data_IF_426059417066
#
_entry.id   IF_426059417066
#
_cell.length_a   1.000
_cell.length_b   1.000
_cell.length_c   1.000
_cell.angle_alpha   90.00
_cell.angle_beta   90.00
_cell.angle_gamma   90.00
#
_symmetry.space_group_name_H-M   'P 1'
#
loop_
_entity.id
_entity.type
_entity.pdbx_description
1 polymer ?
#
# COMPACT_ATOMS: atom_id res chain seq x y z
N UNK A 1 8.31 7.46 4.50
CA UNK A 1 8.36 6.57 3.50
C UNK A 1 7.57 6.75 2.52
N UNK A 2 7.94 6.16 1.79
CA UNK A 2 7.16 5.65 0.22
C UNK A 2 7.17 4.20 -0.01
N UNK A 3 5.69 3.64 -0.54
CA UNK A 3 6.37 2.35 -1.39
C UNK A 3 6.58 2.97 -3.32
N UNK A 4 7.11 2.16 -3.57
CA UNK A 4 6.98 2.45 -5.35
C UNK A 4 6.55 1.80 -6.10
N UNK A 5 5.19 1.33 -6.60
CA UNK A 5 4.83 -0.02 -7.27
C UNK A 5 5.08 0.29 -8.96
N UNK A 6 6.63 0.02 -8.95
CA UNK A 6 7.08 -0.45 -9.91
C UNK A 6 6.24 -0.87 -11.33
N UNK A 7 5.18 -2.23 -11.24
CA UNK A 7 5.11 -2.33 -12.14
C UNK A 7 4.11 -1.90 -13.73
N UNK A 8 3.85 -0.53 -13.22
CA UNK A 8 3.49 0.06 -14.59
C UNK A 8 5.22 0.74 -15.09
N UNK A 9 4.97 0.50 -16.88
CA UNK A 9 5.90 0.41 -17.78
C UNK A 9 7.06 2.16 -17.75
N UNK A 10 6.33 2.89 -17.33
CA UNK A 10 6.02 4.83 -17.47
C UNK A 10 6.64 5.26 -16.16
N UNK A 11 6.81 4.76 -15.46
CA UNK A 11 7.73 5.10 -13.80
C UNK A 11 8.91 4.65 -13.78
N UNK A 12 10.23 5.29 -13.94
CA UNK A 12 11.42 4.88 -13.46
C UNK A 12 11.67 5.29 -12.50
N UNK A 13 12.31 4.66 -11.57
CA UNK A 13 13.49 4.73 -10.21
C UNK A 13 13.81 6.45 -10.43
N UNK A 14 14.14 6.80 -11.71
CA UNK A 14 14.41 8.39 -11.64
C UNK A 14 14.10 9.09 -11.64
N UNK A 15 12.61 8.99 -11.65
CA UNK A 15 11.12 9.76 -11.61
C UNK A 15 10.42 10.09 -10.39
N UNK A 16 11.33 9.74 -9.12
CA UNK A 16 10.96 9.32 -7.81
C UNK A 16 11.27 10.55 -7.51
N UNK A 17 10.75 11.36 -6.64
CA UNK A 17 11.19 13.15 -6.19
C UNK A 17 12.13 12.62 -4.54
N UNK A 18 13.39 12.81 -4.59
CA UNK A 18 14.35 12.92 -3.18
C UNK A 18 14.05 14.04 -2.21
N UNK A 19 14.61 14.02 -1.29
CA UNK A 19 15.12 14.80 -0.33
C UNK A 19 13.49 14.81 0.62
N UNK A 20 12.39 14.23 0.06
CA UNK A 20 11.40 14.25 1.07
C UNK A 20 11.15 12.46 2.39
N UNK A 21 11.29 11.72 1.40
CA UNK A 21 11.48 9.99 1.48
C UNK A 21 12.78 10.02 2.06
N UNK A 22 12.59 9.41 3.96
CA UNK A 22 13.92 8.45 4.38
C UNK A 22 14.25 7.25 3.87
N UNK A 23 12.91 6.81 3.86
CA UNK A 23 12.94 5.39 3.32
C UNK A 23 11.75 5.11 1.42
N UNK A 24 12.59 3.96 0.91
CA UNK A 24 11.81 3.48 -0.90
C UNK A 24 11.50 2.10 -0.27
N UNK A 25 10.44 1.65 0.02
CA UNK A 25 10.16 0.19 -0.67
C UNK A 25 10.04 0.08 -1.91
N UNK A 26 10.52 -0.61 -2.61
CA UNK A 26 10.25 -1.67 -3.70
C UNK A 26 9.11 -2.21 -2.97
N UNK A 27 7.99 -2.13 -4.25
CA UNK A 27 6.80 -3.35 -4.65
C UNK A 27 6.82 -3.88 -5.69
N UNK A 28 6.84 -5.11 -6.01
CA UNK A 28 7.08 -6.03 -5.31
C UNK A 28 8.24 -6.75 -5.60
N UNK A 29 8.61 -7.92 -5.19
CA UNK A 29 9.48 -9.03 -5.16
C UNK A 29 8.58 -10.28 -4.65
N UNK A 30 8.45 -11.77 -4.61
CA UNK A 30 7.55 -12.31 -4.47
C UNK A 30 7.92 -13.97 -4.23
N UNK A 31 7.95 -14.45 -3.87
CA UNK A 31 7.99 -16.26 -3.33
C UNK A 31 7.55 -17.20 -4.23
N UNK A 32 8.61 -18.04 -4.60
CA UNK A 32 8.05 -19.00 -5.55
C UNK A 32 7.58 -20.39 -4.55
N UNK A 33 6.34 -20.68 -5.03
CA UNK A 33 5.41 -21.43 -4.23
C UNK A 33 5.83 -22.84 -3.69
N UNK A 34 6.68 -23.00 -4.67
CA UNK A 34 7.67 -24.49 -5.00
C UNK A 34 8.75 -24.56 -3.56
N UNK A 35 9.53 -24.10 -4.26
CA UNK A 35 11.10 -23.90 -3.80
C UNK A 35 11.16 -22.93 -2.07
N UNK A 36 10.11 -21.62 -1.99
CA UNK A 36 10.24 -20.79 -0.82
C UNK A 36 11.31 -19.74 -1.34
N UNK A 37 11.63 -19.56 -2.50
CA UNK A 37 13.03 -18.99 -2.91
C UNK A 37 12.32 -17.26 -3.35
N UNK A 38 13.22 -16.44 -3.28
CA UNK A 38 12.59 -15.43 -3.77
C UNK A 38 12.24 -15.22 -5.52
N UNK A 39 11.20 -14.70 -6.00
CA UNK A 39 11.33 -14.48 -7.20
C UNK A 39 10.69 -12.95 -7.76
N UNK A 40 11.01 -12.57 -9.18
CA UNK A 40 10.70 -11.37 -9.22
C UNK A 40 9.03 -11.74 -10.02
N UNK A 41 8.61 -10.34 -9.73
CA UNK A 41 6.93 -10.29 -10.25
C UNK A 41 7.04 -10.53 -12.38
N UNK A 42 8.34 -10.15 -12.27
CA UNK A 42 8.40 -10.15 -14.31
C UNK A 42 10.00 -9.55 -14.27
N UNK A 43 10.45 -10.34 -15.41
CA UNK A 43 11.67 -10.01 -15.90
C UNK A 43 11.57 -8.34 -15.75
N UNK A 44 10.95 -7.49 -16.15
CA UNK A 44 10.77 -6.02 -16.49
C UNK A 44 10.68 -5.40 -15.04
N UNK A 45 10.49 -5.75 -14.24
CA UNK A 45 10.34 -5.67 -12.29
C UNK A 45 12.26 -5.49 -12.73
N UNK A 46 12.21 -6.88 -12.40
CA UNK A 46 13.80 -7.09 -11.85
C UNK A 46 14.63 -6.11 -12.19
N UNK A 47 14.73 -5.59 -13.51
CA UNK A 47 15.87 -5.00 -14.01
C UNK A 47 15.78 -3.50 -13.01
N UNK A 48 14.67 -3.05 -12.88
CA UNK A 48 14.33 -1.45 -12.06
C UNK A 48 14.70 -2.06 -10.53
N UNK A 49 15.33 -3.13 -9.83
CA UNK A 49 15.80 -3.24 -8.60
C UNK A 49 16.96 -2.31 -8.19
N UNK A 50 18.00 -2.56 -9.06
CA UNK A 50 19.59 -1.49 -8.96
C UNK A 50 19.12 -0.58 -9.42
N UNK A 51 18.33 -0.22 -9.90
CA UNK A 51 18.13 1.82 -10.55
C UNK A 51 17.03 2.01 -9.37
N UNK A 52 17.01 1.64 -8.50
CA UNK A 52 16.02 2.73 -7.20
C UNK A 52 17.38 3.06 -6.22
N UNK A 53 18.11 1.32 -5.98
CA UNK A 53 19.03 1.14 -4.94
C UNK A 53 20.12 2.02 -5.29
N UNK A 54 20.47 2.45 -6.59
CA UNK A 54 21.60 3.43 -7.31
C UNK A 54 21.05 5.23 -6.93
N UNK A 55 19.72 5.26 -6.24
CA UNK A 55 19.13 7.05 -5.81
C UNK A 55 19.74 7.06 -4.78
N UNK A 56 20.10 5.96 -3.64
CA UNK A 56 21.13 6.37 -2.65
C UNK A 56 22.28 7.36 -2.92
N UNK A 57 23.02 7.11 -4.06
CA UNK A 57 24.07 8.11 -4.24
C UNK A 57 23.83 9.79 -4.17
N UNK A 58 22.65 9.83 -4.63
CA UNK A 58 21.90 11.40 -4.70
C UNK A 58 21.25 11.86 -3.73
N UNK A 59 21.04 10.96 -2.40
CA UNK A 59 20.73 11.31 -1.29
C UNK A 59 20.93 10.29 -0.36
N UNK A 60 22.19 11.39 0.69
CA UNK A 60 22.72 10.65 1.88
C UNK A 60 22.00 10.37 2.90
N UNK A 61 22.20 9.18 3.46
CA UNK A 61 20.96 8.74 4.46
C UNK A 61 19.75 8.04 3.71
N UNK A 62 19.64 8.04 2.79
CA UNK A 62 18.41 7.17 1.71
C UNK A 62 18.72 6.09 1.93
N UNK A 63 17.41 5.23 2.39
CA UNK A 63 17.70 3.52 2.49
C UNK A 63 16.40 3.24 1.60
N UNK A 64 16.67 2.14 1.44
CA UNK A 64 15.67 1.39 -0.16
C UNK A 64 15.73 -0.20 0.38
N UNK A 65 14.31 -0.31 0.84
CA UNK A 65 13.77 -1.45 1.14
C UNK A 65 12.98 -2.33 -0.13
N UNK A 66 13.12 -4.00 -0.21
CA UNK A 66 12.85 -4.47 -1.16
C UNK A 66 11.43 -4.94 0.11
N UNK A 67 10.55 -5.30 -0.69
CA UNK A 67 8.68 -5.05 0.14
C UNK A 67 8.40 -6.94 -0.70
N UNK A 68 8.28 -7.81 0.17
CA UNK A 68 7.79 -8.96 -0.35
C UNK A 68 5.94 -9.68 -0.20
N UNK A 69 5.30 -10.00 -1.06
CA UNK A 69 3.88 -10.18 -1.00
C UNK A 69 3.11 -9.06 -1.74
N UNK A 70 2.30 -9.03 -0.70
CA UNK A 70 1.21 -7.33 -1.54
C UNK A 70 0.10 -8.51 -1.82
N UNK A 71 -1.20 -8.01 -1.97
CA UNK A 71 -2.50 -7.95 -2.16
C UNK A 71 -2.64 -9.38 -3.29
N UNK A 72 -1.85 -9.36 -4.74
CA UNK A 72 -2.48 -10.33 -5.07
C UNK A 72 -1.39 -11.56 -5.11
N UNK A 73 -0.66 -11.39 -4.57
CA UNK A 73 0.32 -12.58 -3.99
C UNK A 73 -1.00 -13.52 -3.69
N UNK A 74 -1.53 -13.29 -2.60
CA UNK A 74 -2.58 -14.16 -1.43
C UNK A 74 -3.84 -14.29 -2.55
N UNK A 75 -3.95 -13.39 -4.09
CA UNK A 75 -5.20 -13.95 -4.50
C UNK A 75 -5.47 -15.44 -4.82
N UNK A 76 -6.95 -16.02 -5.55
CA UNK A 76 -6.74 -17.18 -5.43
C UNK A 76 -5.96 -17.61 -6.33
N UNK A 77 -4.62 -18.41 -6.13
CA UNK A 77 -3.46 -19.31 -7.58
C UNK A 77 -2.92 -19.71 -6.66
N UNK A 78 -1.50 -20.20 -7.49
CA UNK A 78 -0.28 -21.08 -6.83
C UNK A 78 0.14 -20.43 -5.73
N UNK A 79 -0.08 -19.15 -5.52
CA UNK A 79 0.37 -18.23 -4.30
C UNK A 79 0.05 -18.07 -3.19
N UNK A 80 -1.48 -18.47 -3.39
CA UNK A 80 -2.34 -18.09 -2.43
C UNK A 80 -2.03 -18.64 -0.54
N UNK A 81 -1.16 -19.45 -0.75
CA UNK A 81 -0.69 -20.18 0.54
C UNK A 81 0.46 -20.39 1.04
N UNK A 82 0.83 -19.40 0.27
CA UNK A 82 2.69 -19.46 0.14
C UNK A 82 3.23 -19.09 1.59
N UNK A 83 2.45 -18.13 1.87
CA UNK A 83 3.16 -17.50 2.94
C UNK A 83 2.83 -18.38 4.39
N UNK A 84 1.83 -19.26 4.29
CA UNK A 84 1.15 -20.14 5.52
C UNK A 84 2.00 -20.84 5.20
N UNK A 85 2.31 -21.45 4.31
CA UNK A 85 3.46 -22.71 4.13
C UNK A 85 4.83 -22.29 4.65
N UNK A 86 4.99 -21.47 4.06
CA UNK A 86 6.47 -20.72 4.50
C UNK A 86 6.53 -20.56 5.84
N UNK A 87 5.51 -19.86 6.76
CA UNK A 87 5.43 -19.88 8.02
C UNK A 87 5.62 -21.15 8.90
N UNK A 88 4.93 -22.12 8.27
CA UNK A 88 4.79 -23.48 9.11
C UNK A 88 6.36 -24.34 8.64
N UNK A 89 7.06 -23.76 8.26
CA UNK A 89 8.60 -25.00 7.90
C UNK A 89 9.65 -23.96 8.06
N UNK A 90 10.29 -25.18 8.48
CA UNK A 90 11.62 -24.58 9.63
C UNK A 90 12.57 -24.66 8.00
N UNK A 91 12.44 -25.46 7.22
CA UNK A 91 13.47 -25.63 5.99
C UNK A 91 12.95 -24.63 4.59
N UNK A 92 11.78 -24.36 4.73
CA UNK A 92 11.10 -23.02 3.86
C UNK A 92 11.31 -21.83 4.13
N UNK A 93 11.50 -21.93 5.59
CA UNK A 93 12.14 -20.56 6.04
C UNK A 93 13.64 -20.16 6.03
N UNK A 94 14.39 -21.67 6.34
CA UNK A 94 15.84 -21.34 5.54
C UNK A 94 16.17 -21.50 4.17
N UNK A 95 15.42 -21.55 3.21
CA UNK A 95 15.50 -21.67 1.75
C UNK A 95 15.07 -20.09 1.48
N UNK A 96 13.84 -19.58 2.30
CA UNK A 96 13.34 -18.01 1.86
C UNK A 96 14.79 -17.01 2.38
N UNK A 97 15.10 -17.42 3.80
CA UNK A 97 16.24 -16.72 4.04
C UNK A 97 17.80 -16.33 3.51
N UNK A 98 18.33 -17.52 2.87
CA UNK A 98 19.12 -17.62 2.29
C UNK A 98 18.99 -16.81 0.67
N UNK A 99 18.18 -17.13 0.08
CA UNK A 99 17.37 -16.31 -0.67
C UNK A 99 17.35 -14.88 -0.83
N UNK A 100 16.49 -13.81 0.09
CA UNK A 100 16.49 -13.64 0.39
C UNK A 100 17.65 -12.33 0.38
N UNK A 101 18.78 -12.91 1.53
CA UNK A 101 19.59 -12.15 2.17
C UNK A 101 20.50 -12.21 0.76
N UNK A 102 21.04 -13.51 -0.41
CA UNK A 102 21.32 -12.97 -1.39
C UNK A 102 21.26 -12.05 -2.21
N UNK A 103 19.18 -11.98 -2.42
CA UNK A 103 18.77 -11.07 -3.67
C UNK A 103 19.01 -9.63 -2.83
N UNK A 104 19.04 -9.34 -1.55
CA UNK A 104 19.38 -7.97 -0.95
C UNK A 104 20.71 -7.61 -1.01
N UNK A 105 21.69 -8.11 -0.77
CA UNK A 105 23.14 -8.25 -1.21
C UNK A 105 23.38 -7.89 -2.38
N UNK A 106 22.81 -8.73 -3.61
CA UNK A 106 22.88 -8.57 -5.10
C UNK A 106 22.31 -7.17 -5.55
N UNK A 107 21.45 -7.00 -4.91
CA UNK A 107 20.82 -5.10 -5.37
C UNK A 107 20.97 -4.52 -4.74
N UNK A 108 21.93 -4.69 -3.53
CA UNK A 108 21.85 -3.71 -2.60
C UNK A 108 20.73 -2.53 -2.11
N UNK A 109 19.86 -3.61 -1.27
CA UNK A 109 18.73 -3.31 -0.08
C UNK A 109 19.31 -2.86 0.64
N UNK A 110 18.48 -2.09 1.77
CA UNK A 110 19.02 -1.89 2.97
C UNK A 110 17.97 -2.31 4.08
N UNK A 111 17.05 -3.27 3.42
CA UNK A 111 16.09 -3.93 4.54
C UNK A 111 15.18 -4.65 3.27
N UNK A 112 14.04 -4.97 4.20
CA UNK A 112 13.34 -5.93 3.88
C UNK A 112 11.89 -5.45 4.63
N UNK A 113 10.51 -6.02 3.35
CA UNK A 113 9.19 -5.20 3.96
C UNK A 113 8.56 -6.26 4.03
N UNK A 114 7.65 -7.35 4.55
CA UNK A 114 6.76 -8.57 4.62
C UNK A 114 5.36 -7.92 4.71
N UNK A 115 4.90 -7.91 3.15
CA UNK A 115 3.42 -7.78 3.13
C UNK A 115 2.55 -8.69 3.15
N UNK A 116 2.28 -9.54 4.13
CA UNK A 116 1.56 -10.63 4.24
C UNK A 116 0.01 -10.02 4.57
N UNK A 117 -1.10 -10.30 3.60
CA UNK A 117 -2.10 -10.14 3.27
C UNK A 117 -3.33 -11.35 2.88
N UNK A 118 -3.58 -11.91 4.10
CA UNK A 118 -3.12 -11.86 5.65
C UNK A 118 -3.19 -12.95 6.46
N UNK A 119 -2.20 -13.60 7.36
CA UNK A 119 -1.77 -14.39 8.40
C UNK A 119 -3.43 -14.67 9.07
N UNK A 120 -3.62 -15.98 9.23
CA UNK A 120 -4.94 -16.66 9.59
C UNK A 120 -6.27 -16.33 8.68
N UNK A 121 -6.17 -15.22 7.74
CA UNK A 121 -7.81 -15.02 7.04
C UNK A 121 -8.01 -15.78 6.15
N UNK A 122 -8.65 -16.58 6.38
CA UNK A 122 -9.43 -17.75 5.28
C UNK A 122 -9.37 -17.69 3.78
N UNK A 123 -10.35 -16.46 3.62
CA UNK A 123 -10.25 -15.82 2.57
C UNK A 123 -9.25 -15.19 1.84
N UNK A 124 -8.11 -15.29 2.70
CA UNK A 124 -6.52 -14.97 1.91
C UNK A 124 -6.10 -16.37 2.21
N UNK A 125 -6.23 -17.66 2.40
CA UNK A 125 -5.71 -18.26 1.88
C UNK A 125 -4.47 -18.61 3.70
N UNK A 126 -4.72 -17.98 4.80
CA UNK A 126 -4.19 -18.35 5.69
C UNK A 126 -4.78 -19.10 6.49
N UNK A 127 -4.42 -20.04 7.93
CA UNK A 127 -5.02 -21.15 8.77
C UNK A 127 -4.47 -20.08 10.20
N UNK A 128 -5.11 -21.06 11.37
CA UNK A 128 -5.32 -20.42 12.62
C UNK A 128 -3.83 -20.59 13.36
N UNK A 129 -2.52 -21.13 12.76
CA UNK A 129 -1.47 -21.59 13.44
C UNK A 129 -0.41 -20.59 12.68
N UNK A 130 -0.55 -19.24 11.53
CA UNK A 130 -0.28 -18.13 11.25
C UNK A 130 -0.09 -17.55 12.09
N UNK A 131 -0.83 -17.58 13.20
CA UNK A 131 -0.46 -16.69 14.55
C UNK A 131 0.70 -16.06 15.27
N UNK A 132 0.72 -17.32 15.80
CA UNK A 132 2.18 -17.89 16.52
C UNK A 132 3.18 -18.43 15.06
N UNK A 133 3.03 -19.06 14.10
CA UNK A 133 4.07 -19.58 12.85
C UNK A 133 4.64 -17.84 12.28
N UNK A 134 4.19 -16.78 12.08
CA UNK A 134 4.57 -15.21 11.84
C UNK A 134 5.47 -15.08 12.70
N UNK A 135 4.98 -15.14 13.74
CA UNK A 135 6.22 -14.76 14.99
C UNK A 135 7.18 -15.33 15.16
N UNK A 136 7.54 -16.89 14.92
CA UNK A 136 8.51 -17.63 14.80
C UNK A 136 9.28 -16.79 13.21
N UNK A 137 8.13 -17.01 12.23
CA UNK A 137 9.31 -16.39 11.01
C UNK A 137 9.68 -15.33 10.74
N UNK A 138 9.31 -14.14 11.09
CA UNK A 138 10.12 -13.16 11.76
C UNK A 138 11.02 -13.40 12.53
N UNK A 139 11.17 -13.66 13.98
CA UNK A 139 11.95 -13.59 14.88
C UNK A 139 13.11 -14.19 14.29
N UNK A 140 13.25 -15.40 13.28
CA UNK A 140 14.29 -16.43 12.71
C UNK A 140 14.68 -15.02 11.93
N UNK A 141 14.24 -15.13 10.90
CA UNK A 141 14.81 -13.48 10.17
C UNK A 141 15.31 -12.63 10.38
N UNK A 142 15.01 -11.55 11.66
CA UNK A 142 15.58 -10.78 12.25
C UNK A 142 17.08 -11.61 12.98
N UNK A 143 16.80 -12.82 13.30
CA UNK A 143 18.41 -13.36 13.68
C UNK A 143 19.30 -13.33 12.64
N UNK A 144 19.08 -13.96 11.73
CA UNK A 144 19.49 -14.09 10.22
C UNK A 144 20.16 -12.83 10.21
N UNK A 145 19.25 -11.92 10.13
CA UNK A 145 19.53 -10.76 9.43
C UNK A 145 20.90 -9.87 10.30
N UNK A 146 20.51 -10.33 11.66
CA UNK A 146 21.84 -9.63 12.81
C UNK A 146 23.12 -10.34 12.49
N UNK A 147 22.89 -11.28 11.69
CA UNK A 147 24.31 -11.73 11.56
C UNK A 147 25.10 -11.55 10.41
N UNK A 148 24.76 -10.30 10.00
CA UNK A 148 25.44 -9.45 8.73
C UNK A 148 26.16 -8.46 9.52
N UNK A 149 27.28 -7.65 8.21
CA UNK A 149 28.11 -7.47 8.68
C UNK A 149 27.61 -5.71 8.79
N UNK A 150 26.13 -5.10 8.77
CA UNK A 150 25.40 -4.38 8.64
C UNK A 150 24.17 -4.31 9.49
N UNK A 151 23.30 -3.52 9.95
CA UNK A 151 21.99 -3.75 10.21
C UNK A 151 21.39 -3.73 9.00
N UNK A 152 20.62 -4.27 8.55
CA UNK A 152 19.70 -4.69 7.65
C UNK A 152 18.08 -3.90 8.14
N UNK A 153 17.63 -3.72 7.79
CA UNK A 153 15.95 -3.21 8.30
C UNK A 153 15.01 -4.63 7.85
N UNK A 154 14.13 -4.32 8.99
CA UNK A 154 13.17 -5.61 8.73
C UNK A 154 11.64 -5.08 9.71
N UNK A 155 10.57 -4.63 8.82
CA UNK A 155 9.56 -4.37 8.50
C UNK A 155 8.16 -4.92 8.49
N UNK A 156 7.02 -4.86 9.01
CA UNK A 156 5.82 -5.64 8.49
C UNK A 156 4.83 -4.81 8.18
N UNK A 157 4.08 -4.88 7.05
CA UNK A 157 3.22 -4.68 6.90
C UNK A 157 1.98 -4.79 7.66
N UNK A 158 0.73 -3.88 7.96
CA UNK A 158 -0.27 -4.63 8.67
C UNK A 158 -1.60 -3.99 8.29
N UNK A 159 -2.75 -4.43 8.21
CA UNK A 159 -3.90 -3.73 7.93
C UNK A 159 -4.54 -2.99 9.06
N UNK A 160 -5.33 -1.95 8.84
CA UNK A 160 -5.86 -0.89 9.46
C UNK A 160 -6.98 -1.57 10.14
N UNK A 161 -7.49 -2.50 9.94
CA UNK A 161 -9.12 -3.24 9.99
C UNK A 161 -8.82 -4.36 10.94
N UNK A 162 -9.52 -4.05 12.19
CA UNK A 162 -9.50 -5.45 12.94
C UNK A 162 -9.58 -6.86 12.53
N UNK A 163 -10.79 -6.66 11.60
CA UNK A 163 -10.92 -7.94 10.75
C UNK A 163 -10.30 -9.17 10.47
N UNK A 164 -8.76 -8.02 9.96
CA UNK A 164 -7.45 -8.92 9.63
C UNK A 164 -6.61 -8.70 10.81
N UNK A 165 -6.01 -7.64 11.24
CA UNK A 165 -5.14 -6.98 12.43
C UNK A 165 -5.01 -8.06 13.60
N UNK A 166 -6.52 -9.01 13.58
CA UNK A 166 -6.45 -9.90 14.75
C UNK A 166 -5.56 -11.31 14.55
N UNK A 167 -5.89 -11.50 13.18
CA UNK A 167 -4.35 -12.06 12.74
C UNK A 167 -3.07 -12.50 13.03
N UNK A 168 -2.92 -10.94 13.88
CA UNK A 168 -1.27 -10.92 14.15
C UNK A 168 -1.06 -10.81 15.22
N UNK A 169 -0.24 -11.35 15.90
CA UNK A 169 0.48 -11.22 17.40
C UNK A 169 1.74 -10.16 17.51
N UNK A 170 0.75 -8.58 17.73
CA UNK A 170 1.71 -7.51 17.10
C UNK A 170 2.87 -7.21 18.42
N UNK A 171 2.28 -7.95 19.53
CA UNK A 171 3.19 -7.60 21.23
C UNK A 171 4.36 -8.59 20.74
N UNK A 172 3.95 -9.89 20.41
CA UNK A 172 4.92 -10.95 19.79
C UNK A 172 6.02 -10.60 18.60
N UNK A 173 5.40 -9.76 17.98
CA UNK A 173 6.10 -8.84 16.59
C UNK A 173 7.08 -8.13 16.88
N UNK A 174 6.40 -7.12 17.52
CA UNK A 174 7.42 -5.67 17.62
C UNK A 174 8.57 -5.57 18.04
N UNK A 175 9.16 -7.10 18.91
CA UNK A 175 10.60 -6.66 19.34
C UNK A 175 11.59 -7.63 18.07
N UNK A 176 11.17 -7.85 16.73
CA UNK A 176 11.48 -8.18 15.90
C UNK A 176 11.84 -7.46 14.61
N UNK A 177 11.05 -6.24 15.05
CA UNK A 177 10.81 -5.41 13.55
C UNK A 177 11.51 -3.92 14.20
N UNK A 178 11.59 -3.34 12.87
CA UNK A 178 11.91 -1.81 13.01
C UNK A 178 11.03 -1.01 13.24
N UNK A 179 9.72 -1.27 12.31
CA UNK A 179 8.03 -0.50 12.69
C UNK A 179 7.69 -1.41 11.97
N UNK A 180 5.98 -1.10 12.46
CA UNK A 180 5.01 -1.34 11.50
C UNK A 180 4.47 -0.73 10.44
N UNK A 181 4.32 -0.57 9.31
CA UNK A 181 3.99 -0.17 8.13
C UNK A 181 2.15 -0.43 8.18
N UNK A 182 1.30 0.62 9.19
CA UNK A 182 0.01 0.61 8.81
C UNK A 182 -0.95 0.55 7.56
N UNK A 183 -1.12 0.10 7.11
CA UNK A 183 -2.31 0.83 5.99
C UNK A 183 -3.77 1.34 6.41
N UNK A 184 -3.37 2.31 6.49
CA UNK A 184 -4.64 3.37 6.83
C UNK A 184 -5.16 4.43 6.11
N UNK A 185 -5.52 3.53 4.94
CA UNK A 185 -6.05 3.67 3.33
C UNK A 185 -6.62 2.32 3.29
N UNK A 186 -8.12 2.68 2.28
CA UNK A 186 -8.78 1.25 2.30
C UNK A 186 -9.29 0.64 3.01
N UNK A 187 -9.74 1.53 4.03
CA UNK A 187 -10.95 1.26 4.51
C UNK A 187 -12.40 1.21 4.14
N UNK A 188 -12.05 1.91 3.40
CA UNK A 188 -13.78 1.48 2.33
C UNK A 188 -13.43 1.34 0.92
N UNK A 189 -14.40 0.73 0.32
CA UNK A 189 -14.34 0.87 -1.29
C UNK A 189 -15.49 0.03 -1.58
N UNK A 190 -15.93 -0.19 -3.00
CA UNK A 190 -16.33 -1.04 -3.86
C UNK A 190 -16.83 -2.15 -3.00
N UNK A 191 -16.16 -2.90 -1.95
CA UNK A 191 -16.41 -4.51 -1.85
C UNK A 191 -17.37 -4.18 -0.34
N UNK A 192 -17.59 -2.88 0.10
CA UNK A 192 -18.33 -2.71 1.05
C UNK A 192 -19.85 -3.48 0.83
N UNK A 193 -20.58 -3.03 -0.63
CA UNK A 193 -21.84 -3.69 -0.91
C UNK A 193 -21.79 -5.00 -0.55
N UNK A 194 -20.89 -6.20 -0.73
CA UNK A 194 -21.02 -7.59 0.08
C UNK A 194 -20.82 -7.65 1.54
N UNK A 195 -20.33 -6.80 2.35
CA UNK A 195 -20.39 -6.70 3.65
C UNK A 195 -21.81 -6.53 4.66
N UNK A 196 -22.48 -6.88 5.01
CA UNK A 196 -23.27 -7.66 6.17
C UNK A 196 -23.87 -5.93 7.13
N UNK A 197 -22.41 -5.93 7.60
CA UNK A 197 -22.61 -4.42 8.50
C UNK A 197 -22.43 -3.19 7.83
N UNK A 198 -21.82 -2.82 6.70
CA UNK A 198 -21.56 -1.56 6.22
C UNK A 198 -22.89 -1.55 4.73
N UNK A 199 -22.92 -2.72 4.14
CA UNK A 199 -23.73 -2.70 2.97
C UNK A 199 -22.98 -1.53 2.18
N UNK A 200 -24.01 -1.39 0.87
CA UNK A 200 -23.89 -0.61 -0.36
C UNK A 200 -23.32 0.96 0.08
N UNK A 201 -22.71 1.46 1.05
CA UNK A 201 -22.78 3.26 1.34
C UNK A 201 -21.28 3.53 1.15
N UNK A 202 -20.87 4.42 0.57
CA UNK A 202 -19.89 5.74 0.13
C UNK A 202 -18.82 6.19 1.30
N UNK A 203 -18.63 5.51 2.02
CA UNK A 203 -17.73 6.34 2.90
C UNK A 203 -15.97 6.74 2.48
N UNK A 204 -15.04 7.13 2.90
CA UNK A 204 -14.14 7.82 2.44
C UNK A 204 -13.12 6.73 3.18
N UNK A 205 -12.34 6.12 2.30
CA UNK A 205 -11.13 5.18 2.77
C UNK A 205 -10.04 5.61 3.18
N UNK A 206 -10.00 7.12 3.76
CA UNK A 206 -8.70 7.33 4.40
C UNK A 206 -9.66 7.69 5.90
N UNK A 207 -10.61 7.83 6.06
CA UNK A 207 -11.17 8.71 7.22
C UNK A 207 -10.53 9.06 8.55
N UNK A 208 -10.02 9.84 9.01
CA UNK A 208 -8.87 10.06 10.08
C UNK A 208 -9.53 9.30 11.15
N UNK A 209 -11.12 9.53 11.48
CA UNK A 209 -11.71 9.31 12.97
C UNK A 209 -11.41 7.66 12.78
N UNK A 210 -11.78 6.59 11.61
CA UNK A 210 -11.59 5.51 11.66
C UNK A 210 -9.83 5.00 11.61
N UNK A 211 -9.03 5.76 11.36
CA UNK A 211 -7.92 5.96 11.35
C UNK A 211 -7.16 5.82 12.44
N UNK A 212 -7.99 6.67 13.39
CA UNK A 212 -7.88 6.45 15.23
C UNK A 212 -7.88 5.09 15.46
N UNK A 213 -9.56 4.84 15.88
CA UNK A 213 -9.88 3.58 16.20
C UNK A 213 -9.09 2.57 15.12
N UNK A 214 -8.27 2.23 14.30
CA UNK A 214 -7.66 1.17 13.59
C UNK A 214 -6.11 1.44 14.75
N UNK A 215 -5.63 2.48 14.51
CA UNK A 215 -4.31 2.89 15.17
C UNK A 215 -4.51 2.21 16.86
N UNK A 216 -5.65 2.43 17.47
CA UNK A 216 -6.29 2.55 18.92
C UNK A 216 -5.97 0.59 19.63
N UNK A 217 -6.31 -0.19 18.25
CA UNK A 217 -6.10 -1.69 18.05
C UNK A 217 -4.53 -2.16 18.87
N UNK A 218 -3.56 -1.38 18.02
CA UNK A 218 -2.36 -1.37 18.71
C UNK A 218 -2.13 -1.15 20.45
N UNK A 219 -2.55 0.23 20.40
CA UNK A 219 -2.14 1.12 21.64
C UNK A 219 -2.70 -0.12 22.58
N UNK A 220 -4.04 -0.73 22.57
CA UNK A 220 -4.77 -1.89 23.13
C UNK A 220 -3.45 -3.32 23.29
N UNK A 221 -2.79 -3.07 22.75
CA UNK A 221 -1.51 -4.41 23.22
C UNK A 221 -0.50 -3.69 23.64
N UNK A 222 -0.25 -1.95 23.78
CA UNK A 222 1.00 -1.81 24.68
C UNK A 222 2.03 -1.71 23.31
N UNK A 223 1.60 -0.86 21.97
CA UNK A 223 2.99 -1.11 20.61
C UNK A 223 3.63 0.64 21.17
N UNK A 224 4.60 0.35 20.92
CA UNK A 224 5.02 1.65 20.73
C UNK A 224 4.61 2.30 19.93
N UNK A 225 4.10 3.40 20.07
CA UNK A 225 3.97 4.57 18.94
C UNK A 225 4.79 4.66 18.40
N UNK A 226 6.36 5.01 18.89
CA UNK A 226 7.71 4.97 17.92
C UNK A 226 8.04 3.95 16.87
N UNK A 227 7.43 2.89 16.79
CA UNK A 227 7.46 1.66 15.68
C UNK A 227 6.18 1.83 15.39
N UNK A 228 5.58 2.65 15.14
CA UNK A 228 4.12 2.96 13.97
C UNK A 228 4.21 3.66 12.97
N UNK A 229 4.23 3.17 11.74
CA UNK A 229 4.57 4.10 10.12
C UNK A 229 3.15 4.53 9.64
N UNK A 230 2.21 5.41 10.09
CA UNK A 230 0.78 5.90 9.48
C UNK A 230 0.95 5.79 8.41
N UNK A 231 0.22 5.04 6.78
CA UNK A 231 -0.17 4.93 5.78
C UNK A 231 -0.95 5.97 5.08
N UNK A 232 -0.40 6.86 3.92
CA UNK A 232 -1.20 7.72 3.72
C UNK A 232 -1.60 7.09 2.20
N UNK A 233 -2.98 7.18 1.63
CA UNK A 233 -3.26 6.94 -0.11
C UNK A 233 -3.19 8.09 -0.75
N UNK A 234 -2.31 7.77 -1.56
CA UNK A 234 -2.02 8.61 -3.16
C UNK A 234 -2.67 8.52 -3.89
N UNK A 235 -4.48 8.02 -3.86
CA UNK A 235 -5.10 8.06 -4.85
C UNK A 235 -6.60 7.73 -4.21
N UNK A 236 -7.68 8.11 -4.54
CA UNK A 236 -8.98 8.10 -3.88
C UNK A 236 -9.67 6.31 -4.37
N UNK A 237 -10.62 6.39 -3.47
CA UNK A 237 -11.76 5.52 -4.14
C UNK A 237 -12.96 6.17 -4.15
N UNK A 238 -13.48 5.58 -5.75
CA UNK A 238 -15.00 6.29 -5.86
C UNK A 238 -15.62 5.51 -6.29
N UNK A 239 -16.90 5.88 -6.28
CA UNK A 239 -18.62 5.15 -6.23
C UNK A 239 -19.22 5.91 -7.41
N UNK A 240 -20.09 4.74 -7.82
CA UNK A 240 -21.19 5.68 -8.56
C UNK A 240 -22.40 5.43 -7.60
N UNK A 241 -22.59 6.38 -7.68
CA UNK A 241 -23.78 7.23 -6.67
C UNK A 241 -25.47 6.96 -7.24
N UNK A 242 -26.09 5.85 -6.03
CA UNK A 242 -27.66 5.56 -6.61
C UNK A 242 -28.72 6.50 -6.87
N UNK A 243 -28.46 7.90 -6.14
CA UNK A 243 -29.30 8.85 -5.85
C UNK A 243 -28.69 10.23 -6.60
N UNK A 244 -28.69 10.78 -7.16
CA UNK A 244 -27.82 12.26 -7.63
C UNK A 244 -28.34 13.22 -6.58
N UNK A 245 -29.17 13.15 -5.80
CA UNK A 245 -29.44 13.95 -5.30
C UNK A 245 -28.77 13.78 -3.67
N UNK A 246 -28.20 12.20 -3.43
CA UNK A 246 -27.30 11.67 -2.32
C UNK A 246 -26.07 11.71 -2.31
N UNK A 247 -25.18 12.70 -2.35
CA UNK A 247 -23.76 12.94 -2.51
C UNK A 247 -23.16 13.18 -1.39
N UNK A 248 -23.12 12.68 -0.51
CA UNK A 248 -22.49 12.74 0.82
C UNK A 248 -22.04 11.47 1.32
N UNK A 249 -21.14 11.22 1.96
CA UNK A 249 -20.82 10.17 2.57
C UNK A 249 -21.92 9.56 3.44
N UNK A 250 -22.31 7.98 3.38
CA UNK A 250 -23.29 7.12 3.89
C UNK A 250 -24.43 7.19 2.89
N UNK A 251 -24.61 7.94 1.87
CA UNK A 251 -25.45 8.00 0.56
C UNK A 251 -25.02 6.16 0.18
N UNK A 252 -26.29 5.67 -0.33
CA UNK A 252 -25.92 4.65 -1.16
C UNK A 252 -25.14 4.45 -2.70
N UNK A 253 -24.25 3.63 -2.75
CA UNK A 253 -24.15 3.57 -4.41
C UNK A 253 -24.25 2.20 -5.13
N UNK A 254 -24.01 2.53 -6.42
CA UNK A 254 -24.29 1.09 -7.14
C UNK A 254 -24.03 0.49 -7.59
N UNK A 255 -23.79 -0.99 -6.81
CA UNK A 255 -22.89 -1.88 -7.28
C UNK A 255 -22.47 -2.44 -8.29
N UNK A 256 -21.15 -2.43 -8.99
CA UNK A 256 -20.51 -2.39 -10.18
C UNK A 256 -20.78 -1.75 -11.01
N UNK A 257 -21.30 -0.45 -11.20
CA UNK A 257 -20.91 0.77 -11.85
C UNK A 257 -19.90 1.89 -11.67
N UNK A 258 -19.26 1.56 -10.59
CA UNK A 258 -18.02 2.49 -10.24
C UNK A 258 -17.38 2.00 -11.77
N UNK A 259 -16.69 3.55 -12.38
CA UNK A 259 -15.94 3.74 -13.55
C UNK A 259 -14.87 3.24 -13.08
N UNK A 260 -13.85 2.62 -14.12
CA UNK A 260 -12.42 2.74 -13.89
C UNK A 260 -11.70 4.57 -13.92
N UNK A 261 -10.72 4.32 -13.66
CA UNK A 261 -9.54 5.54 -13.92
C UNK A 261 -9.32 5.41 -15.68
N UNK A 262 -9.28 6.27 -15.81
CA UNK A 262 -8.67 6.41 -17.65
C UNK A 262 -7.22 6.08 -17.53
N UNK A 263 -6.71 6.32 -16.17
CA UNK A 263 -4.95 5.68 -16.22
C UNK A 263 -4.71 4.68 -14.80
N UNK A 264 -5.46 4.90 -13.93
CA UNK A 264 -5.53 3.53 -12.73
C UNK A 264 -5.85 1.89 -13.87
N UNK A 265 -7.02 2.31 -14.58
CA UNK A 265 -7.91 1.21 -15.56
C UNK A 265 -8.66 0.30 -14.06
N UNK A 266 -8.65 0.37 -12.66
CA UNK A 266 -9.14 -0.36 -12.12
C UNK A 266 -10.42 0.48 -11.55
N UNK A 267 -11.85 -0.20 -11.98
CA UNK A 267 -12.73 0.21 -11.25
C UNK A 267 -12.82 0.62 -9.77
N UNK A 268 -13.42 1.71 -9.40
CA UNK A 268 -13.31 2.53 -8.50
C UNK A 268 -12.14 2.87 -7.73
N UNK A 269 -10.70 2.99 -8.46
CA UNK A 269 -9.71 3.80 -8.09
C UNK A 269 -9.26 4.77 -8.54
N UNK A 270 -9.22 5.86 -8.70
CA UNK A 270 -8.49 6.99 -9.21
C UNK A 270 -7.58 7.76 -8.68
N UNK A 271 -6.17 7.62 -9.07
CA UNK A 271 -4.65 8.19 -8.88
C UNK A 271 -5.08 9.50 -8.71
N UNK A 272 -4.56 10.47 -7.90
CA UNK A 272 -3.91 11.86 -7.72
C UNK A 272 -4.29 12.81 -8.87
N UNK A 273 -3.13 12.10 -9.77
CA UNK A 273 -3.40 12.77 -11.20
C UNK A 273 -4.87 13.11 -12.20
N UNK A 274 -5.45 11.82 -11.84
CA UNK A 274 -6.51 11.82 -11.92
C UNK A 274 -7.61 12.33 -11.64
N UNK A 275 -7.55 12.73 -10.19
CA UNK A 275 -8.53 13.22 -9.54
C UNK A 275 -8.34 15.02 -9.69
N UNK A 276 -6.76 15.00 -9.90
CA UNK A 276 -6.88 16.69 -10.31
C UNK A 276 -7.52 16.92 -11.97
N UNK A 277 -7.26 15.90 -12.68
CA UNK A 277 -8.26 16.07 -14.19
C UNK A 277 -9.49 16.31 -13.81
N UNK A 278 -10.03 15.69 -12.93
CA UNK A 278 -11.74 15.67 -12.29
C UNK A 278 -11.60 17.11 -12.19
N UNK A 279 -11.11 17.54 -10.88
CA UNK A 279 -11.18 18.77 -10.59
C UNK A 279 -11.16 19.88 -11.66
N UNK A 280 -10.30 20.04 -12.71
CA UNK A 280 -10.11 21.04 -13.53
C UNK A 280 -11.57 21.39 -14.77
N UNK A 281 -12.04 19.95 -14.18
CA UNK A 281 -13.38 19.55 -15.29
C UNK A 281 -14.25 20.46 -15.23
N UNK A 282 -14.13 21.02 -13.28
CA UNK A 282 -15.52 21.66 -12.71
C UNK A 282 -15.93 20.75 -11.44
N UNK A 283 -15.26 19.61 -11.42
CA UNK A 283 -16.05 19.12 -9.98
C UNK A 283 -16.38 19.41 -8.47
N UNK A 284 -17.10 19.49 -7.95
CA UNK A 284 -17.92 19.84 -6.99
C UNK A 284 -17.04 19.66 -5.77
N UNK A 285 -16.39 19.80 -4.58
CA UNK A 285 -15.81 19.28 -3.77
C UNK A 285 -16.12 19.97 -2.47
N UNK A 286 -16.15 19.05 -1.35
CA UNK A 286 -16.21 19.35 -0.23
C UNK A 286 -14.86 18.39 0.40
N UNK A 287 -15.03 19.93 1.62
CA UNK A 287 -13.80 19.34 3.31
C UNK A 287 -14.83 18.23 3.71
N UNK A 288 -14.44 17.39 4.39
CA UNK A 288 -15.16 16.92 5.43
C UNK A 288 -14.12 16.75 6.60
N UNK A 289 -14.52 18.30 7.72
CA UNK A 289 -13.13 18.31 8.68
C UNK A 289 -12.30 17.54 9.29
N UNK A 290 -13.63 16.83 10.33
CA UNK A 290 -13.59 15.71 11.39
C UNK A 290 -12.77 14.08 10.80
N UNK A 291 -13.55 14.09 9.77
CA UNK A 291 -12.71 12.91 9.00
C UNK A 291 -11.37 13.38 8.14
N UNK A 292 -11.07 14.83 8.29
CA UNK A 292 -9.80 15.06 7.17
C UNK A 292 -9.54 14.34 6.01
N UNK A 293 -11.01 14.68 5.37
CA UNK A 293 -11.00 13.63 4.11
C UNK A 293 -11.60 14.90 3.03
N UNK A 294 -10.86 14.71 1.55
CA UNK A 294 -11.72 15.82 0.40
C UNK A 294 -13.00 14.71 -0.25
N UNK A 295 -14.35 15.31 -0.78
CA UNK A 295 -14.83 14.42 -1.71
C UNK A 295 -15.06 15.35 -2.75
N UNK A 296 -14.92 14.73 -3.61
CA UNK A 296 -15.16 15.72 -5.25
C UNK A 296 -16.38 14.44 -6.03
N UNK A 297 -17.38 15.52 -6.26
CA UNK A 297 -18.34 14.76 -7.18
C UNK A 297 -18.78 15.67 -8.90
N UNK A 298 -19.07 14.65 -9.58
CA UNK A 298 -19.13 14.91 -10.70
C UNK A 298 -20.26 14.34 -11.68
N UNK A 299 -19.84 14.73 -12.60
CA UNK A 299 -20.89 13.66 -13.85
C UNK A 299 -22.47 13.62 -13.25
N UNK A 300 -23.15 14.27 -12.46
CA UNK A 300 -24.44 13.90 -12.16
C UNK A 300 -24.31 13.16 -10.17
N UNK A 301 -23.63 12.34 -10.45
CA UNK A 301 -23.73 10.74 -9.52
C UNK A 301 -21.84 10.07 -9.36
N UNK A 302 -21.19 10.54 -10.03
CA UNK A 302 -19.72 10.32 -9.37
C UNK A 302 -19.01 11.08 -8.18
N UNK A 303 -18.77 10.06 -7.76
CA UNK A 303 -18.18 10.47 -5.95
C UNK A 303 -17.10 10.11 -6.05
N UNK A 304 -15.57 10.71 -5.39
CA UNK A 304 -14.50 10.29 -5.31
C UNK A 304 -13.77 10.74 -3.54
N UNK A 305 -13.43 9.87 -2.70
CA UNK A 305 -12.82 10.35 -1.95
C UNK A 305 -10.94 10.20 -1.58
N UNK A 306 -10.50 11.35 -1.29
CA UNK A 306 -9.05 11.24 -1.42
C UNK A 306 -8.55 12.44 -0.22
N UNK A 307 -7.44 12.77 -0.36
CA UNK A 307 -6.33 13.26 0.71
C UNK A 307 -5.52 14.12 -0.98
N UNK A 308 -5.51 15.73 -0.28
CA UNK A 308 -5.08 17.08 -0.54
C UNK A 308 -4.47 17.44 0.05
N UNK A 309 -3.63 18.62 -0.46
CA UNK A 309 -2.21 19.07 1.09
C UNK A 309 -3.08 19.35 2.39
N UNK A 310 -4.02 19.95 2.29
CA UNK A 310 -4.84 20.03 3.72
C UNK A 310 -5.21 19.36 4.24
N UNK A 311 -5.94 17.62 3.87
CA UNK A 311 -6.33 17.05 4.73
C UNK A 311 -4.63 16.05 5.00
N UNK A 312 -3.66 15.63 4.20
CA UNK A 312 -2.57 15.26 4.52
C UNK A 312 -1.67 16.04 5.85
N UNK A 313 -2.02 17.08 5.67
CA UNK A 313 -1.22 18.15 7.18
C UNK A 313 -1.93 17.99 8.31
N UNK A 314 -3.38 17.70 8.11
CA UNK A 314 -4.26 17.41 9.37
C UNK A 314 -3.90 15.84 9.85
N UNK A 315 -3.57 14.72 9.14
CA UNK A 315 -3.03 13.40 9.16
C UNK A 315 -1.73 13.69 9.83
N UNK A 316 -0.92 14.30 8.87
CA UNK A 316 0.73 14.56 9.81
C UNK A 316 0.86 15.09 11.13
N UNK A 317 0.19 16.03 11.58
CA UNK A 317 -0.30 16.44 12.32
C UNK A 317 -1.05 16.00 13.73
N UNK A 318 -1.57 14.70 13.15
CA UNK A 318 -2.60 13.87 14.22
C UNK A 318 -1.41 12.69 14.22
N UNK A 319 -0.56 12.40 13.44
CA UNK A 319 0.75 11.29 13.81
C UNK A 319 2.20 11.87 14.45
N UNK A 320 1.82 12.95 14.52
CA UNK A 320 2.85 13.70 15.45
C UNK A 320 2.17 13.79 16.93
N UNK A 321 1.39 14.57 16.81
CA UNK A 321 0.44 14.30 18.24
C UNK A 321 0.53 13.14 19.43
N UNK A 322 0.43 11.99 18.06
CA UNK A 322 0.35 10.22 18.38
C UNK A 322 1.75 10.12 18.92
N UNK A 323 3.11 10.98 18.64
CA UNK A 323 4.43 10.45 18.86
C UNK A 323 4.75 9.11 17.57
N UNK A 324 4.23 9.26 16.56
CA UNK A 324 4.34 8.06 15.79
C UNK A 324 5.19 7.83 14.87
N UNK A 325 6.29 6.83 14.79
CA UNK A 325 7.78 6.54 13.99
C UNK A 325 7.65 7.28 12.76
N UNK A 326 6.78 7.87 12.29
CA UNK A 326 6.56 8.62 10.71
C UNK A 326 5.25 8.25 10.27
N UNK A 327 5.01 8.16 8.45
CA UNK A 327 4.06 8.04 7.66
C UNK A 327 4.96 7.56 6.82
N UNK A 328 3.94 6.84 5.91
CA UNK A 328 4.15 5.68 4.50
C UNK A 328 3.37 6.37 3.22
N UNK A 329 3.37 6.20 2.21
CA UNK A 329 2.57 6.78 1.23
C UNK A 329 2.77 5.63 0.28
N UNK A 330 1.34 4.95 0.04
CA UNK A 330 1.15 4.22 -1.07
C UNK A 330 0.22 5.29 -2.29
N UNK A 331 0.54 5.25 -3.13
CA UNK A 331 1.94 5.10 -3.73
C UNK A 331 2.61 6.06 -4.10
N UNK A 332 4.06 5.88 -4.56
CA UNK A 332 4.51 7.50 -5.26
C UNK A 332 4.45 7.64 -6.69
N UNK A 333 3.73 6.58 -7.45
CA UNK A 333 3.31 6.27 -8.67
C UNK A 333 2.09 6.87 -9.23
N UNK A 334 1.23 6.95 -8.22
CA UNK A 334 -0.16 7.57 -8.07
C UNK A 334 -0.53 9.03 -8.14
N UNK A 335 0.93 9.81 -7.71
CA UNK A 335 0.81 11.13 -7.24
C UNK A 335 1.35 12.39 -8.71
N UNK A 336 1.21 13.23 -8.85
CA UNK A 336 1.15 13.88 -9.77
C UNK A 336 2.00 15.32 -9.04
N UNK A 337 2.39 15.11 -8.40
CA UNK A 337 3.88 15.69 -7.58
C UNK A 337 2.91 16.93 -6.17
N UNK A 338 2.21 16.74 -6.50
CA UNK A 338 1.28 17.51 -5.54
C UNK A 338 1.13 16.92 -3.91
N UNK A 339 0.80 15.49 -3.92
CA UNK A 339 0.82 14.97 -2.53
C UNK A 339 2.33 14.83 -2.34
N UNK A 340 3.33 14.63 -2.70
CA UNK A 340 4.53 14.29 -2.16
C UNK A 340 4.79 16.00 -2.05
N UNK A 341 4.66 17.09 -2.85
CA UNK A 341 5.11 18.64 -2.17
C UNK A 341 4.61 18.69 -0.95
N UNK A 342 3.03 18.31 -1.04
CA UNK A 342 1.95 18.91 0.50
C UNK A 342 3.20 18.30 1.32
N UNK A 343 3.33 16.46 1.46
CA UNK A 343 4.14 16.06 2.06
C UNK A 343 5.58 16.73 2.69
N UNK A 344 6.69 17.00 1.55
CA UNK A 344 7.48 18.16 2.27
C UNK A 344 7.04 19.01 2.96
N UNK A 345 6.48 20.17 2.09
CA UNK A 345 5.79 21.22 3.28
C UNK A 345 5.21 21.22 4.47
N UNK A 346 4.65 19.82 4.94
CA UNK A 346 3.79 19.31 6.40
C UNK A 346 4.65 18.67 7.07
N UNK A 347 5.52 18.23 6.71
CA UNK A 347 7.14 17.31 7.73
C UNK A 347 8.27 18.74 7.46
N UNK A 348 7.74 19.65 7.06
CA UNK A 348 9.56 20.59 7.26
C UNK A 348 10.57 20.53 6.48
N UNK A 349 10.29 19.33 5.58
CA UNK A 349 11.34 18.90 4.46
C UNK A 349 11.50 19.65 3.24
N UNK A 350 12.69 20.33 3.24
CA UNK A 350 12.94 20.62 1.74
C UNK A 350 13.45 19.61 0.50
N UNK A 351 12.56 19.84 -0.17
CA UNK A 351 12.85 18.87 -1.43
C UNK A 351 14.29 18.97 -2.09
N UNK A 352 15.25 18.20 -2.14
CA UNK A 352 16.55 18.42 -3.28
C UNK A 352 15.73 17.19 -4.50
N UNK A 353 15.72 17.90 -5.27
CA UNK A 353 15.27 17.49 -6.69
C UNK A 353 16.52 16.06 -7.44
N UNK A 354 15.83 15.12 -8.54
CA UNK A 354 16.77 14.58 -8.88
C UNK A 354 16.92 14.74 -10.32
N UNK A 355 18.55 14.96 -10.62
CA UNK A 355 19.23 15.73 -12.09
C UNK A 355 18.34 16.52 -13.05
N UNK A 356 17.00 17.10 -12.83
CA UNK A 356 16.80 18.11 -13.65
C UNK A 356 16.08 19.41 -12.86
N UNK A 357 15.63 18.88 -11.77
CA UNK A 357 14.73 19.97 -11.68
C UNK A 357 13.42 20.41 -12.02
N UNK A 358 12.72 19.21 -12.78
CA UNK A 358 11.56 19.21 -13.35
C UNK A 358 10.82 18.13 -12.85
N UNK A 359 9.80 18.33 -12.07
CA UNK A 359 8.77 17.50 -11.32
C UNK A 359 8.08 17.05 -13.47
N UNK A 360 8.24 15.86 -13.55
CA UNK A 360 7.70 15.28 -15.07
C UNK A 360 6.23 14.79 -14.39
N UNK A 361 5.59 15.39 -14.22
CA UNK A 361 4.14 15.03 -14.19
C UNK A 361 3.73 13.57 -14.79
N UNK A 362 3.92 12.62 -13.98
CA UNK A 362 3.23 11.04 -14.22
C UNK A 362 2.77 11.27 -15.39
N UNK A 363 2.73 11.25 -16.55
CA UNK A 363 1.53 11.29 -17.66
C UNK A 363 0.70 10.13 -17.53
N UNK A 364 -0.68 10.38 -17.55
CA UNK A 364 -1.69 9.10 -17.49
C UNK A 364 -1.15 7.76 -17.99
N UNK A 365 -1.60 6.75 -17.05
CA UNK A 365 -1.10 5.50 -17.38
C UNK A 365 -1.49 5.58 -18.66
N UNK A 366 -1.51 5.06 -19.69
CA UNK A 366 -1.67 4.18 -21.10
C UNK A 366 -2.47 5.17 -22.19
N UNK A 367 -2.04 5.28 -23.28
CA UNK A 367 -2.59 5.00 -24.16
C UNK A 367 -1.99 4.37 -25.64
N UNK A 368 -1.92 3.47 -26.08
CA UNK A 368 -3.57 2.32 -25.66
C UNK A 368 -2.40 0.96 -25.62
N UNK A 369 -3.10 -0.08 -24.90
CA UNK A 369 -2.59 -1.31 -24.88
C UNK A 369 -3.45 -2.07 -26.15
N UNK A 370 -1.97 -2.91 -26.94
CA UNK A 370 -2.97 -3.50 -28.21
C UNK A 370 -3.80 -4.44 -27.98
N UNK A 371 -4.78 -4.88 -29.46
CA UNK A 371 -5.87 -6.01 -29.35
C UNK A 371 -5.07 -7.17 -29.02
N UNK A 372 -5.78 -7.87 -27.72
CA UNK A 372 -5.42 -9.40 -27.17
C UNK A 372 -4.62 -9.95 -25.97
N UNK A 373 -4.17 -8.63 -25.14
CA UNK A 373 -4.12 -8.56 -24.03
C UNK A 373 -5.34 -9.39 -22.98
N UNK A 374 -5.05 -10.22 -22.55
CA UNK A 374 -5.37 -11.44 -21.83
C UNK A 374 -4.63 -11.29 -20.52
N UNK A 375 -4.82 -10.28 -19.41
CA UNK A 375 -4.22 -10.08 -18.10
C UNK A 375 -4.67 -9.59 -17.17
N UNK A 376 -5.24 -10.20 -16.40
CA UNK A 376 -5.98 -8.89 -15.03
C UNK A 376 -5.04 -8.65 -14.59
N UNK A 377 -5.07 -7.42 -14.09
CA UNK A 377 -4.14 -6.89 -12.41
C UNK A 377 -4.98 -6.88 -11.47
N UNK A 378 -4.39 -6.62 -10.28
CA UNK A 378 -4.50 -6.80 -9.01
C UNK A 378 -6.12 -6.60 -8.28
N UNK A 379 -6.32 -6.88 -7.69
CA UNK A 379 -7.93 -5.94 -6.64
C UNK A 379 -9.36 -6.00 -7.49
N UNK A 380 -9.61 -6.59 -8.73
CA UNK A 380 -10.94 -6.47 -9.53
C UNK A 380 -11.70 -7.89 -9.34
N UNK A 381 -12.71 -7.96 -9.03
CA UNK A 381 -13.56 -9.12 -8.93
C UNK A 381 -14.09 -9.50 -10.47
N UNK A 382 -13.18 -10.72 -10.62
CA UNK A 382 -13.28 -11.14 -11.72
C UNK A 382 -14.48 -11.88 -11.72
N UNK A 383 -15.96 -11.08 -12.39
CA UNK A 383 -17.61 -11.89 -12.88
C UNK A 383 -16.99 -13.49 -12.90
N UNK A 384 -17.25 -14.18 -11.55
CA UNK A 384 -17.67 -15.48 -11.47
C UNK A 384 -19.09 -15.99 -12.09
N UNK A 385 -19.20 -16.28 -13.18
CA UNK A 385 -20.80 -16.72 -13.62
C UNK A 385 -20.86 -17.86 -12.88
N UNK A 386 -22.30 -17.88 -11.71
CA UNK A 386 -22.66 -19.42 -11.20
C UNK A 386 -23.50 -20.10 -12.27
N UNK A 387 -22.09 -20.99 -12.46
CA UNK A 387 -23.01 -22.51 -12.79
C UNK A 387 -23.81 -23.10 -11.78
N UNK A 388 -25.32 -23.10 -12.01
CA UNK A 388 -26.12 -23.75 -11.08
C UNK A 388 -25.58 -25.35 -11.54
N UNK A 389 -25.58 -26.23 -10.35
CA UNK A 389 -25.42 -27.59 -10.39
C UNK A 389 -25.55 -28.24 -8.92
#
# INVERSE_FOLDING_TARGET
MSFTDLAAPEVEPKDIPLGIYSHLNFAFALIDPKTFRIAHMTDATAKRYKALTALKSRQNGLEVYIAIGGWDFNDPGPTRTTFSDLAASQSAQDAFFDSLISFMLHNNFDGVDLDWEYPTADDRGGRSEDFANYVTLVKRLRERLDQLPKHYGLTITLPASYWYLQGFDVANLEPYVDWFNVMTYDIHGLWDAHGKEIGPHAYAHTNLTEINLGLELLWRNNINPARVVMGLGFYGRSFTMADPNCMTPGCVFKEGEAPAGECTNIPGVISATEIHGILRKGATVTFYQDAAVKVATWNTNQWVSWDDVQTLKLKIDFANKRCLGGTMAWAVDLDDGTLVEALGKASGKKKEWTSDGKYRPMPCFGRPWPKGSNKTWIGGPKKGNPKKG
#
